data_IF_885877781528
#
_entry.id   IF_885877781528
#
_cell.length_a   1.000
_cell.length_b   1.000
_cell.length_c   1.000
_cell.angle_alpha   90.00
_cell.angle_beta   90.00
_cell.angle_gamma   90.00
#
_symmetry.space_group_name_H-M   'P 1'
#
loop_
_entity.id
_entity.type
_entity.pdbx_description
1 polymer ?
#
# COMPACT_ATOMS: atom_id res chain seq x y z
N UNK A 1 58.28 20.35 -19.87
CA UNK A 1 57.86 19.49 -18.27
C UNK A 1 57.89 20.16 -16.81
N UNK A 2 56.66 20.88 -16.72
CA UNK A 2 56.76 21.67 -15.49
C UNK A 2 55.78 21.30 -14.83
N UNK A 3 56.02 21.02 -13.59
CA UNK A 3 54.56 20.86 -12.87
C UNK A 3 53.72 21.51 -12.25
N UNK A 4 52.17 21.27 -12.51
CA UNK A 4 51.11 21.79 -12.14
C UNK A 4 50.57 21.07 -11.06
N UNK A 5 50.19 21.89 -9.76
CA UNK A 5 50.08 22.10 -8.64
C UNK A 5 49.04 22.38 -8.53
N UNK A 6 47.78 21.35 -8.11
CA UNK A 6 46.45 22.08 -7.99
C UNK A 6 45.89 21.83 -6.43
N UNK A 7 46.37 23.52 -6.17
CA UNK A 7 45.98 23.96 -5.10
C UNK A 7 44.89 24.19 -5.19
N UNK A 8 44.03 23.09 -4.34
CA UNK A 8 42.46 22.81 -3.75
C UNK A 8 41.97 24.36 -2.52
N UNK A 9 42.33 25.26 -2.87
CA UNK A 9 41.87 26.11 -1.79
C UNK A 9 40.31 25.73 -1.29
N UNK A 10 39.84 24.96 -0.38
CA UNK A 10 38.67 24.46 -0.22
C UNK A 10 38.34 26.07 0.71
N UNK A 11 36.84 26.34 -0.16
CA UNK A 11 35.94 27.29 0.41
C UNK A 11 34.47 26.36 0.75
N UNK A 12 35.00 25.78 2.12
CA UNK A 12 33.70 25.85 3.01
C UNK A 12 33.14 26.85 3.77
N UNK A 13 32.22 27.59 3.46
CA UNK A 13 31.43 28.61 4.52
C UNK A 13 30.53 27.82 5.70
N UNK A 14 31.49 28.45 6.65
CA UNK A 14 30.71 28.07 7.99
C UNK A 14 29.12 28.29 7.91
N UNK A 15 28.55 27.01 8.55
CA UNK A 15 26.56 27.46 9.46
C UNK A 15 26.18 28.92 9.05
N UNK A 16 25.45 29.00 7.94
CA UNK A 16 24.39 30.09 8.45
C UNK A 16 23.07 29.62 8.91
N UNK A 17 22.58 30.16 9.86
CA UNK A 17 21.22 29.58 10.43
C UNK A 17 20.05 29.58 9.45
N UNK A 18 20.33 30.13 8.69
CA UNK A 18 19.15 30.03 7.58
C UNK A 18 18.79 28.71 7.22
N UNK A 19 20.27 27.50 6.91
CA UNK A 19 20.22 26.25 6.44
C UNK A 19 19.55 25.43 7.78
N UNK A 20 19.49 25.97 8.86
CA UNK A 20 19.19 24.97 9.83
C UNK A 20 17.43 25.56 10.37
N UNK A 21 17.16 26.75 10.12
CA UNK A 21 15.35 27.41 9.72
C UNK A 21 14.84 26.87 8.96
N UNK A 22 15.24 26.38 7.48
CA UNK A 22 14.92 25.78 5.98
C UNK A 22 14.92 24.18 6.58
N UNK A 23 15.59 23.76 7.35
CA UNK A 23 15.77 22.42 7.11
C UNK A 23 14.78 22.47 8.81
N UNK A 24 14.62 22.96 9.65
CA UNK A 24 13.23 22.69 10.69
C UNK A 24 12.53 23.07 9.82
N UNK A 25 11.99 24.38 9.28
CA UNK A 25 10.55 24.44 8.25
C UNK A 25 10.39 23.58 7.55
N UNK A 26 11.11 22.61 6.80
CA UNK A 26 10.94 21.18 6.16
C UNK A 26 11.25 20.13 6.96
N UNK A 27 11.32 20.39 8.53
CA UNK A 27 10.50 19.14 9.41
C UNK A 27 9.74 19.65 10.07
N UNK A 28 8.62 21.05 10.15
CA UNK A 28 7.78 20.94 10.40
C UNK A 28 6.63 20.99 9.57
N UNK A 29 6.91 20.64 8.21
CA UNK A 29 6.25 20.45 6.89
C UNK A 29 6.85 19.26 6.02
N UNK A 30 7.19 18.48 6.85
CA UNK A 30 7.11 17.20 6.06
C UNK A 30 5.88 15.89 5.69
N UNK A 31 5.68 15.86 4.54
CA UNK A 31 4.34 15.00 4.35
C UNK A 31 4.51 13.47 5.19
N UNK A 32 3.28 13.51 5.65
CA UNK A 32 2.86 12.40 6.79
C UNK A 32 2.05 12.01 6.21
N UNK A 33 1.82 10.34 5.79
CA UNK A 33 0.95 9.15 5.60
C UNK A 33 0.88 9.15 7.04
N UNK A 34 -0.51 8.57 7.62
CA UNK A 34 -1.00 8.23 8.84
C UNK A 34 -1.93 7.14 8.58
N UNK A 35 -1.79 6.02 9.26
CA UNK A 35 -2.71 5.03 9.83
C UNK A 35 -2.92 5.18 10.98
N UNK A 36 -4.26 5.43 11.61
CA UNK A 36 -4.57 5.15 12.72
C UNK A 36 -5.98 4.48 12.99
N UNK A 37 -5.58 3.57 13.27
CA UNK A 37 -6.42 2.37 13.46
C UNK A 37 -7.04 1.97 12.01
N UNK A 38 -8.33 2.06 11.63
CA UNK A 38 -8.86 2.37 10.26
C UNK A 38 -8.92 3.27 9.49
N UNK A 39 -8.32 4.54 10.24
CA UNK A 39 -8.11 5.60 9.52
C UNK A 39 -7.02 5.88 9.07
N UNK A 40 -6.99 6.25 7.55
CA UNK A 40 -6.35 6.11 6.37
C UNK A 40 -5.90 7.86 6.30
N UNK A 41 -4.76 8.78 6.42
CA UNK A 41 -4.54 9.43 5.90
C UNK A 41 -3.54 10.26 5.02
N UNK A 42 -3.38 10.58 3.56
CA UNK A 42 -2.56 10.03 2.61
C UNK A 42 -1.50 11.35 2.73
N UNK A 43 0.02 11.57 2.45
CA UNK A 43 0.96 12.39 2.38
C UNK A 43 0.34 13.71 2.10
N UNK A 44 -1.00 14.28 1.19
CA UNK A 44 -1.46 15.39 0.54
C UNK A 44 -2.66 15.38 1.55
N UNK A 45 -3.08 15.11 2.65
CA UNK A 45 -3.87 15.13 3.58
C UNK A 45 -5.06 15.01 3.03
N UNK A 46 -5.68 14.03 2.19
CA UNK A 46 -6.69 13.20 2.14
C UNK A 46 -6.92 11.81 2.68
N UNK A 47 -7.80 12.01 4.05
CA UNK A 47 -8.58 11.24 4.89
C UNK A 47 -9.50 10.44 4.08
N UNK A 48 -9.63 8.73 4.48
CA UNK A 48 -10.34 7.80 4.44
C UNK A 48 -10.63 6.46 5.76
N UNK A 49 -11.59 6.55 5.59
CA UNK A 49 -12.05 5.32 6.54
C UNK A 49 -12.05 4.21 5.63
N UNK A 50 -11.36 2.71 6.24
CA UNK A 50 -10.95 1.78 5.42
C UNK A 50 -9.89 0.62 5.95
N UNK A 51 -11.49 -0.48 6.75
CA UNK A 51 -11.05 -1.66 7.84
C UNK A 51 -10.18 -2.42 6.36
N UNK A 52 -9.20 -2.92 6.73
CA UNK A 52 -7.82 -4.09 6.46
C UNK A 52 -8.56 -5.89 6.22
N UNK A 53 -8.93 -6.37 5.67
CA UNK A 53 -9.17 -7.51 5.67
C UNK A 53 -8.35 -8.04 6.42
N UNK A 54 -8.71 -9.58 7.18
CA UNK A 54 -7.79 -10.17 7.73
C UNK A 54 -6.94 -10.29 7.00
N UNK A 55 -5.72 -10.78 7.32
CA UNK A 55 -4.03 -11.33 6.73
C UNK A 55 -3.94 -10.91 5.35
N UNK A 56 -4.38 -9.77 4.82
CA UNK A 56 -4.50 -9.48 3.30
C UNK A 56 -3.69 -7.80 3.56
N UNK A 57 -2.48 -8.01 2.86
CA UNK A 57 -1.42 -7.00 2.81
C UNK A 57 -1.81 -5.91 2.17
N UNK A 58 -1.81 -4.70 1.91
CA UNK A 58 -1.94 -3.81 1.04
C UNK A 58 -0.45 -2.95 1.55
N UNK A 59 -0.77 -2.25 -0.14
CA UNK A 59 0.59 -1.32 -0.18
C UNK A 59 0.10 -0.26 0.03
N UNK A 60 0.45 0.41 1.30
CA UNK A 60 0.73 1.75 2.24
C UNK A 60 0.81 2.85 1.07
N UNK A 61 2.65 2.29 0.89
CA UNK A 61 3.07 3.45 -0.10
C UNK A 61 4.33 2.71 -0.69
N UNK A 62 4.62 2.71 -1.90
CA UNK A 62 5.75 2.54 -2.62
C UNK A 62 6.72 3.40 -3.20
N UNK A 63 7.90 3.56 -3.70
CA UNK A 63 8.54 4.21 -4.85
C UNK A 63 7.92 3.66 -5.94
N UNK A 64 7.06 4.43 -6.74
CA UNK A 64 6.99 4.25 -8.50
C UNK A 64 7.61 5.35 -8.90
N UNK A 65 9.20 5.55 -8.35
CA UNK A 65 9.81 6.15 -9.83
C UNK A 65 10.33 4.80 -10.40
N UNK A 66 11.67 5.10 -10.85
CA UNK A 66 12.07 4.02 -11.83
C UNK A 66 13.22 3.09 -10.64
N UNK A 67 13.70 3.54 -9.94
CA UNK A 67 14.39 3.29 -8.95
C UNK A 67 13.57 2.26 -8.21
N UNK A 68 12.65 2.09 -7.84
CA UNK A 68 11.82 1.21 -6.98
C UNK A 68 12.80 0.69 -5.92
N UNK A 69 12.71 1.89 -5.03
CA UNK A 69 13.90 1.87 -3.77
C UNK A 69 13.14 1.45 -2.62
N UNK A 70 11.83 1.19 -2.34
CA UNK A 70 10.95 1.10 -0.98
C UNK A 70 9.62 1.05 -1.38
N UNK A 71 8.95 -0.53 -0.54
CA UNK A 71 7.50 -0.93 -0.41
C UNK A 71 7.66 -0.78 0.94
N UNK A 72 6.01 -0.23 1.96
CA UNK A 72 5.75 -0.74 2.83
C UNK A 72 4.22 -0.99 2.62
N UNK A 73 4.47 -2.38 3.47
CA UNK A 73 2.70 -3.09 3.02
C UNK A 73 2.47 -3.19 4.79
N UNK A 74 1.06 -3.06 4.69
CA UNK A 74 0.18 -3.14 5.61
C UNK A 74 -0.76 -4.18 5.74
N UNK A 75 -0.84 -4.71 6.83
CA UNK A 75 -1.98 -6.00 7.62
C UNK A 75 -2.25 -6.01 8.49
N UNK A 76 -4.23 -6.31 8.70
CA UNK A 76 -4.34 -6.42 9.86
C UNK A 76 -3.92 -7.83 10.61
N UNK A 77 -3.75 -7.79 12.16
CA UNK A 77 -3.09 -8.77 12.52
C UNK A 77 -4.27 -9.62 13.13
N UNK A 78 -4.52 -10.80 13.12
CA UNK A 78 -5.92 -11.89 13.31
C UNK A 78 -6.11 -11.97 14.63
N UNK A 79 -5.88 -11.79 15.86
CA UNK A 79 -5.98 -11.83 16.86
C UNK A 79 -6.24 -10.76 17.70
N UNK A 80 -5.68 -10.13 17.02
CA UNK A 80 -5.84 -8.44 17.29
C UNK A 80 -6.14 -7.43 16.50
N UNK A 81 -7.68 -7.46 15.94
CA UNK A 81 -8.02 -6.35 15.22
C UNK A 81 -7.69 -5.02 14.98
N UNK A 82 -6.92 -4.76 16.43
CA UNK A 82 -6.55 -3.05 16.57
C UNK A 82 -5.48 -3.28 15.74
N UNK A 83 -4.30 -4.14 15.84
CA UNK A 83 -2.81 -4.02 15.87
C UNK A 83 -2.36 -4.41 14.40
N UNK A 84 -1.69 -3.72 13.84
CA UNK A 84 -1.06 -3.82 11.97
C UNK A 84 0.06 -4.84 11.95
N UNK A 85 0.17 -5.63 11.02
CA UNK A 85 1.63 -6.15 10.82
C UNK A 85 2.05 -4.92 10.10
N UNK A 86 3.55 -4.59 9.76
CA UNK A 86 4.41 -3.61 9.04
C UNK A 86 5.24 -4.98 7.89
N UNK A 87 5.43 -4.79 6.97
CA UNK A 87 6.52 -5.09 5.93
C UNK A 87 7.08 -4.19 5.08
N UNK A 88 8.50 -4.00 5.36
CA UNK A 88 9.44 -3.07 4.53
C UNK A 88 9.62 -3.52 4.19
N UNK A 89 9.88 -3.58 2.54
CA UNK A 89 11.10 -3.87 1.61
C UNK A 89 11.73 -2.64 1.51
N UNK A 90 13.03 -2.98 1.53
CA UNK A 90 14.08 -1.36 1.12
C UNK A 90 15.70 -2.48 0.70
N UNK A 91 16.50 -1.57 0.38
CA UNK A 91 17.76 -2.21 -0.50
C UNK A 91 17.80 -3.93 -0.27
N UNK A 92 16.54 -4.42 -0.94
CA UNK A 92 16.77 -6.31 -0.55
C UNK A 92 16.44 -6.71 0.16
N UNK A 93 16.27 -6.03 1.33
CA UNK A 93 15.80 -6.24 2.62
C UNK A 93 14.37 -6.50 2.50
N UNK A 94 13.70 -7.48 3.32
CA UNK A 94 12.64 -7.43 3.95
C UNK A 94 12.62 -7.30 5.96
N UNK A 95 12.05 -6.24 6.19
CA UNK A 95 11.68 -5.87 7.63
C UNK A 95 10.25 -6.22 7.54
N UNK A 96 9.95 -7.11 8.64
CA UNK A 96 9.01 -7.46 9.12
C UNK A 96 8.82 -7.27 10.74
N UNK A 97 7.59 -6.59 10.89
CA UNK A 97 7.30 -5.60 12.66
C UNK A 97 5.80 -5.69 12.73
N UNK A 98 5.79 -6.82 13.91
CA UNK A 98 4.37 -7.26 14.79
C UNK A 98 4.59 -6.60 16.60
N UNK A 99 3.52 -6.26 16.61
CA UNK A 99 3.24 -6.21 18.01
C UNK A 99 2.84 -7.03 19.35
N UNK A 100 3.55 -6.95 20.00
CA UNK A 100 3.44 -8.94 20.84
C UNK A 100 2.33 -8.40 21.89
N UNK A 101 1.75 -9.42 22.65
CA UNK A 101 0.95 -9.20 23.84
C UNK A 101 1.45 -8.41 25.05
N UNK A 102 2.97 -8.83 25.07
CA UNK A 102 3.44 -8.00 26.46
C UNK A 102 3.74 -7.08 25.79
N UNK A 103 3.60 -6.34 24.90
CA UNK A 103 3.71 -4.38 24.78
C UNK A 103 5.18 -4.40 23.67
N UNK A 104 5.72 -5.50 23.67
CA UNK A 104 6.46 -5.99 22.67
C UNK A 104 6.77 -5.29 21.59
N UNK A 105 7.79 -5.27 20.06
CA UNK A 105 7.66 -5.38 19.05
C UNK A 105 8.71 -6.84 18.82
N UNK A 106 8.02 -7.47 18.07
CA UNK A 106 9.02 -8.52 17.12
C UNK A 106 9.38 -8.01 16.03
N UNK A 107 10.62 -8.29 15.61
CA UNK A 107 11.22 -7.86 14.21
C UNK A 107 12.10 -8.96 13.77
N UNK A 108 11.72 -9.00 12.10
CA UNK A 108 11.96 -10.17 11.55
C UNK A 108 13.29 -9.11 10.04
N UNK A 109 14.13 -9.69 10.21
CA UNK A 109 14.89 -9.06 8.76
C UNK A 109 14.86 -10.30 8.23
N UNK A 110 14.64 -10.53 6.72
CA UNK A 110 14.70 -11.83 5.63
C UNK A 110 14.00 -12.65 6.61
N UNK A 111 13.20 -12.97 7.47
CA UNK A 111 12.30 -13.80 8.30
C UNK A 111 13.06 -14.69 9.16
N UNK A 112 14.70 -13.86 10.06
CA UNK A 112 15.08 -14.38 11.12
C UNK A 112 14.79 -13.04 12.17
N UNK A 113 14.64 -13.43 13.43
CA UNK A 113 13.82 -12.48 14.24
C UNK A 113 15.52 -12.51 14.70
N UNK A 114 15.21 -10.74 15.09
CA UNK A 114 16.23 -9.85 15.52
C UNK A 114 15.71 -9.73 16.89
N UNK A 115 17.35 -9.50 17.43
CA UNK A 115 17.29 -9.42 19.25
C UNK A 115 17.66 -7.75 19.47
N UNK A 116 17.37 -7.10 20.30
CA UNK A 116 17.86 -5.41 20.40
C UNK A 116 17.63 -5.48 21.47
N UNK A 117 18.91 -5.53 22.50
CA UNK A 117 19.13 -5.78 23.64
C UNK A 117 19.52 -4.16 24.34
N UNK A 118 19.91 -3.48 23.12
CA UNK A 118 19.69 -1.82 23.69
C UNK A 118 18.57 -0.81 22.97
N UNK A 119 17.47 -1.58 23.32
CA UNK A 119 16.70 -1.12 21.93
C UNK A 119 16.96 -0.38 20.58
N UNK A 120 18.20 -0.88 19.79
CA UNK A 120 18.33 -0.47 18.91
C UNK A 120 19.26 -1.39 18.29
N UNK A 121 19.07 -1.65 16.46
CA UNK A 121 19.41 -2.10 15.63
C UNK A 121 20.00 -1.20 14.65
N UNK A 122 21.25 -1.84 14.13
CA UNK A 122 21.43 -1.04 12.99
C UNK A 122 21.57 -2.18 11.91
N UNK A 123 20.91 -2.01 10.72
CA UNK A 123 20.90 -2.38 9.76
C UNK A 123 21.97 -1.87 8.14
N UNK A 124 23.20 -2.81 8.13
CA UNK A 124 24.29 -2.08 7.61
C UNK A 124 23.90 -1.06 6.36
N UNK A 125 24.02 -0.15 6.10
CA UNK A 125 23.72 0.44 4.75
C UNK A 125 22.19 0.71 4.50
N UNK A 126 21.18 0.43 5.42
CA UNK A 126 20.06 -0.17 5.13
C UNK A 126 19.05 0.81 6.00
N UNK A 127 19.30 0.34 7.32
CA UNK A 127 18.10 0.90 8.35
C UNK A 127 18.53 1.28 9.77
N UNK A 128 18.25 1.96 10.18
CA UNK A 128 18.38 1.79 11.80
C UNK A 128 16.81 1.43 12.65
N UNK A 129 16.71 0.74 13.25
CA UNK A 129 15.86 0.42 14.18
C UNK A 129 15.64 0.70 15.40
N UNK A 130 15.03 1.61 16.46
CA UNK A 130 14.81 1.78 17.95
C UNK A 130 13.64 1.31 18.45
N UNK A 131 13.42 1.41 19.56
CA UNK A 131 12.43 1.46 20.36
C UNK A 131 12.40 3.18 21.39
N UNK A 132 11.62 3.90 21.53
CA UNK A 132 11.53 4.77 22.61
C UNK A 132 10.02 4.00 23.72
N UNK A 133 10.27 3.33 24.39
CA UNK A 133 8.96 2.68 24.95
C UNK A 133 8.42 3.79 26.33
N UNK A 134 8.97 4.97 26.71
CA UNK A 134 8.39 6.15 27.27
C UNK A 134 6.72 6.97 26.75
N UNK A 135 6.90 6.51 25.06
CA UNK A 135 6.12 6.80 24.30
C UNK A 135 5.74 5.26 23.85
N UNK A 136 5.88 4.05 23.93
CA UNK A 136 5.67 2.97 23.06
C UNK A 136 5.45 2.97 21.68
N UNK A 137 6.92 3.58 21.12
CA UNK A 137 7.45 4.01 19.85
C UNK A 137 8.43 3.03 19.36
N UNK A 138 8.12 2.74 18.65
CA UNK A 138 8.95 1.97 17.66
C UNK A 138 9.58 2.73 16.35
N UNK A 139 10.63 3.23 15.69
CA UNK A 139 11.30 3.80 15.24
C UNK A 139 12.16 3.36 14.17
N UNK A 140 11.54 3.26 12.21
CA UNK A 140 12.57 2.57 11.42
C UNK A 140 13.00 3.78 10.63
N UNK A 141 14.47 4.02 10.39
CA UNK A 141 14.51 5.01 9.70
C UNK A 141 16.00 4.44 8.61
N UNK A 142 15.38 4.12 7.63
CA UNK A 142 15.77 4.13 6.26
C UNK A 142 16.15 4.69 5.62
N UNK A 143 17.88 4.57 5.42
CA UNK A 143 18.83 5.71 4.84
C UNK A 143 18.65 6.26 3.48
N UNK A 144 17.42 5.52 2.95
CA UNK A 144 16.86 5.70 1.43
C UNK A 144 15.66 6.93 1.36
N UNK A 145 15.67 7.45 2.77
CA UNK A 145 15.02 8.49 2.98
C UNK A 145 13.07 8.12 3.42
N UNK A 146 13.36 7.22 4.21
CA UNK A 146 11.91 6.41 4.18
C UNK A 146 11.99 6.41 5.94
N UNK A 147 10.98 6.72 6.85
CA UNK A 147 11.25 6.77 8.31
C UNK A 147 9.68 6.27 8.29
N UNK A 148 9.70 5.41 9.48
CA UNK A 148 8.37 4.74 9.86
C UNK A 148 7.94 5.12 11.80
N UNK A 149 7.48 5.50 12.35
CA UNK A 149 7.16 5.66 13.64
C UNK A 149 5.84 5.00 13.46
N UNK A 150 6.26 3.72 14.36
CA UNK A 150 4.31 2.95 14.91
C UNK A 150 4.30 3.42 16.80
N UNK A 151 2.96 4.18 16.65
CA UNK A 151 2.97 4.07 18.04
C UNK A 151 1.94 2.49 18.51
N UNK A 152 2.35 1.79 19.42
CA UNK A 152 1.65 0.78 20.36
C UNK A 152 0.79 -0.47 18.96
N UNK A 153 1.63 -0.27 17.87
CA UNK A 153 1.06 -1.30 16.83
C UNK A 153 -0.12 -0.71 16.24
N UNK A 154 -1.02 -0.02 16.49
CA UNK A 154 -2.35 0.71 16.03
C UNK A 154 -2.18 1.72 15.11
N UNK A 155 -1.15 2.66 15.63
CA UNK A 155 -0.82 3.67 14.52
C UNK A 155 0.58 3.80 13.43
N UNK A 156 0.39 4.60 12.82
CA UNK A 156 1.33 4.51 11.78
C UNK A 156 1.43 5.71 11.15
N UNK A 157 2.87 6.23 11.23
CA UNK A 157 3.35 7.53 10.87
C UNK A 157 4.08 7.16 9.72
N UNK A 158 4.18 7.31 8.49
CA UNK A 158 5.14 7.40 7.49
C UNK A 158 5.63 8.45 6.91
N UNK A 159 6.83 9.17 7.03
CA UNK A 159 7.23 9.85 6.36
C UNK A 159 8.61 10.07 5.10
N UNK A 160 8.46 10.21 4.44
CA UNK A 160 9.26 10.20 3.33
C UNK A 160 10.10 11.57 2.66
N UNK A 161 11.85 11.18 2.51
CA UNK A 161 12.26 12.19 2.08
C UNK A 161 11.91 13.54 0.67
N UNK A 162 12.08 14.50 1.17
CA UNK A 162 11.49 15.45 -0.68
C UNK A 162 11.83 14.55 -2.36
N UNK A 163 13.12 13.95 -1.73
CA UNK A 163 13.27 13.25 -2.74
C UNK A 163 12.29 12.59 -3.67
N UNK A 164 11.33 11.92 -3.06
CA UNK A 164 9.81 11.30 -3.37
C UNK A 164 8.61 12.10 -4.21
N UNK A 165 8.34 13.33 -3.68
CA UNK A 165 7.86 14.29 -3.78
C UNK A 165 7.34 13.87 -5.37
N UNK A 166 5.98 13.53 -5.40
CA UNK A 166 5.56 13.21 -6.66
C UNK A 166 5.86 12.10 -7.34
N UNK A 167 6.47 11.13 -6.64
CA UNK A 167 7.00 9.67 -6.72
C UNK A 167 6.37 8.91 -5.92
N UNK A 168 5.97 8.68 -5.05
CA UNK A 168 5.03 7.56 -4.19
C UNK A 168 4.32 7.01 -5.29
N UNK A 169 3.51 5.88 -4.65
CA UNK A 169 2.15 5.83 -5.00
C UNK A 169 1.70 4.19 -3.88
N UNK A 170 0.44 4.22 -3.74
CA UNK A 170 -0.30 3.33 -2.67
C UNK A 170 -1.23 4.09 -2.19
N UNK A 171 -2.07 3.78 -1.46
CA UNK A 171 -2.99 4.16 -0.19
C UNK A 171 -2.50 5.29 0.44
N UNK A 172 -0.96 5.89 1.05
CA UNK A 172 -0.78 6.82 1.02
C UNK A 172 -0.79 8.15 -0.22
N UNK A 173 -1.47 8.12 -1.35
CA UNK A 173 -1.02 8.84 -2.50
C UNK A 173 0.25 9.33 -3.05
N UNK A 174 0.53 9.98 -4.19
CA UNK A 174 1.76 10.16 -5.05
C UNK A 174 2.20 11.43 -4.45
N UNK A 175 2.33 12.19 -3.23
CA UNK A 175 3.14 13.12 -2.33
C UNK A 175 3.54 14.12 -3.08
N UNK A 176 1.98 15.20 -4.02
CA UNK A 176 2.62 16.25 -4.84
C UNK A 176 1.51 17.32 -4.13
N UNK A 177 1.23 17.48 -2.86
CA UNK A 177 0.95 18.51 -2.27
C UNK A 177 -0.57 18.73 -3.46
N UNK A 178 -1.30 17.91 -4.09
CA UNK A 178 -2.72 18.19 -4.35
C UNK A 178 -3.71 17.30 -3.58
N UNK A 179 -4.82 17.62 -3.49
CA UNK A 179 -5.68 16.63 -2.60
C UNK A 179 -6.96 16.43 -3.53
N UNK A 180 -7.05 16.50 -4.74
CA UNK A 180 -8.29 16.84 -5.29
C UNK A 180 -8.26 15.58 -5.93
N UNK A 181 -7.40 14.62 -6.48
CA UNK A 181 -6.88 13.85 -7.56
C UNK A 181 -5.64 12.85 -7.02
N UNK A 182 -5.62 12.74 -5.67
CA UNK A 182 -4.71 11.97 -5.21
C UNK A 182 -4.70 10.72 -4.51
N UNK A 183 -6.03 10.39 -4.51
CA UNK A 183 -6.23 8.82 -4.94
C UNK A 183 -6.25 8.32 -6.37
N UNK A 184 -5.40 7.55 -5.98
CA UNK A 184 -5.40 6.56 -7.13
C UNK A 184 -5.18 5.32 -7.64
N UNK A 185 -5.51 4.52 -8.67
CA UNK A 185 -5.07 3.03 -8.50
C UNK A 185 -3.95 2.32 -9.07
N UNK A 186 -3.84 1.39 -8.33
CA UNK A 186 -2.21 0.88 -8.28
C UNK A 186 -1.64 0.84 -10.59
N UNK A 187 -2.64 1.42 -11.29
CA UNK A 187 -2.22 1.29 -12.54
C UNK A 187 -2.15 3.31 -12.54
N UNK A 188 -2.35 4.25 -11.60
CA UNK A 188 -2.20 5.47 -11.81
C UNK A 188 -3.59 5.93 -12.45
N UNK A 189 -4.63 5.49 -11.95
CA UNK A 189 -5.86 6.41 -12.63
C UNK A 189 -6.31 6.90 -11.68
N UNK A 190 -6.98 8.26 -11.54
CA UNK A 190 -8.00 8.78 -10.58
C UNK A 190 -8.93 8.23 -9.98
N UNK A 191 -9.09 7.96 -8.98
CA UNK A 191 -10.54 7.25 -8.45
C UNK A 191 -11.28 8.37 -7.78
N UNK A 192 -12.35 8.70 -8.26
CA UNK A 192 -13.44 9.49 -7.93
C UNK A 192 -14.57 8.73 -7.30
N UNK A 193 -14.47 7.66 -7.04
CA UNK A 193 -15.86 6.89 -6.83
C UNK A 193 -15.96 7.36 -5.18
N UNK A 194 -17.16 7.52 -4.26
CA UNK A 194 -16.76 7.85 -3.25
C UNK A 194 -16.67 6.75 -2.36
N UNK A 195 -17.20 5.52 -2.96
CA UNK A 195 -16.92 3.93 -1.96
C UNK A 195 -15.01 3.83 -1.72
N UNK A 196 -14.92 4.43 -0.26
CA UNK A 196 -13.32 3.84 -0.48
C UNK A 196 -12.84 2.69 0.20
N UNK A 197 -13.59 1.62 0.84
CA UNK A 197 -13.97 0.53 0.65
C UNK A 197 -13.26 -0.08 -0.77
N UNK A 198 -13.88 0.30 -1.80
CA UNK A 198 -13.46 -0.50 -3.56
C UNK A 198 -11.99 0.34 -3.23
N UNK A 199 -12.05 1.33 -3.01
CA UNK A 199 -10.27 2.13 -3.00
C UNK A 199 -9.57 1.05 -2.37
N UNK A 200 -9.33 0.82 -1.40
CA UNK A 200 -9.11 -0.15 -0.38
C UNK A 200 -8.49 -1.52 -1.14
N UNK A 201 -9.57 -1.72 -1.62
CA UNK A 201 -9.35 -3.27 -2.77
C UNK A 201 -8.80 -3.30 -3.36
N UNK A 202 -8.16 -1.93 -4.09
CA UNK A 202 -7.72 -1.76 -5.04
C UNK A 202 -6.02 -2.08 -4.91
N UNK A 203 -5.45 -1.56 -3.73
CA UNK A 203 -4.57 -1.95 -3.11
C UNK A 203 -4.10 -2.88 -2.40
N UNK A 204 -5.13 -3.82 -2.50
CA UNK A 204 -4.52 -5.51 -1.78
C UNK A 204 -3.88 -5.89 -2.61
N UNK A 205 -2.80 -6.82 -2.04
CA UNK A 205 -1.73 -7.11 -2.92
C UNK A 205 -2.42 -8.89 -3.03
N UNK A 206 -2.56 -9.22 -4.05
CA UNK A 206 -2.94 -10.63 -4.46
C UNK A 206 -2.09 -11.82 -3.84
N UNK A 207 -2.94 -13.02 -3.25
CA UNK A 207 -2.37 -14.27 -3.34
C UNK A 207 -2.71 -14.96 -4.10
N UNK A 208 -1.46 -15.82 -4.45
CA UNK A 208 -1.88 -17.17 -5.46
C UNK A 208 -2.34 -18.32 -4.76
N UNK A 209 -1.47 -18.23 -3.84
CA UNK A 209 -1.66 -20.10 -3.35
C UNK A 209 -2.62 -20.12 -2.06
N UNK A 210 -3.58 -20.63 -2.36
CA UNK A 210 -4.35 -21.18 -0.78
C UNK A 210 -3.22 -21.29 0.50
N UNK A 211 -3.67 -20.74 1.38
CA UNK A 211 -2.65 -21.15 2.43
C UNK A 211 -3.43 -20.82 3.37
N UNK A 212 -2.91 -21.70 4.87
CA UNK A 212 -4.10 -21.53 5.96
C UNK A 212 -3.43 -20.28 6.70
N UNK A 213 -2.08 -19.82 6.50
CA UNK A 213 -1.82 -17.64 6.72
C UNK A 213 -1.58 -17.37 5.54
N UNK A 214 -1.88 -16.35 6.13
CA UNK A 214 -2.15 -15.26 4.50
C UNK A 214 -3.56 -14.59 4.29
N UNK A 215 -3.46 -14.02 3.17
CA UNK A 215 -4.49 -13.18 2.51
C UNK A 215 -5.54 -14.51 1.67
N UNK A 216 -7.03 -14.68 2.30
CA UNK A 216 -7.65 -15.42 1.85
C UNK A 216 -8.93 -14.81 0.48
N UNK A 217 -8.90 -13.98 0.15
CA UNK A 217 -9.10 -13.24 -0.57
C UNK A 217 -8.52 -12.92 -2.13
N UNK A 218 -9.25 -13.15 -2.81
CA UNK A 218 -9.13 -12.66 -4.18
C UNK A 218 -9.97 -11.64 -5.35
N UNK A 219 -9.06 -10.42 -6.01
CA UNK A 219 -9.59 -9.76 -6.52
C UNK A 219 -10.54 -10.29 -8.06
N UNK A 220 -11.85 -10.31 -8.26
CA UNK A 220 -11.94 -10.35 -9.53
C UNK A 220 -13.35 -9.68 -10.53
N UNK A 221 -12.75 -9.79 -11.24
CA UNK A 221 -13.87 -8.63 -12.78
C UNK A 221 -14.60 -10.04 -12.74
N UNK A 222 -15.52 -9.73 -12.80
CA UNK A 222 -17.10 -10.93 -13.26
C UNK A 222 -17.39 -10.49 -14.07
N UNK A 223 -17.74 -11.55 -15.44
CA UNK A 223 -17.99 -10.91 -16.42
C UNK A 223 -19.78 -11.32 -16.76
N UNK A 224 -20.50 -10.10 -17.18
CA UNK A 224 -21.83 -10.72 -17.23
C UNK A 224 -22.08 -10.65 -19.01
N UNK A 225 -22.80 -10.81 -19.35
CA UNK A 225 -23.31 -11.29 -20.72
C UNK A 225 -24.65 -10.31 -21.20
N UNK A 226 -24.31 -9.32 -21.80
CA UNK A 226 -26.13 -8.66 -21.86
C UNK A 226 -26.05 -8.09 -23.29
N UNK A 227 -27.19 -8.35 -23.87
CA UNK A 227 -27.65 -7.44 -25.13
C UNK A 227 -28.19 -6.31 -25.21
N UNK A 228 -27.54 -5.35 -25.04
CA UNK A 228 -27.82 -3.62 -25.37
C UNK A 228 -27.70 -3.53 -27.04
N UNK A 229 -29.23 -2.90 -27.34
CA UNK A 229 -29.74 -2.11 -28.74
C UNK A 229 -28.97 -3.61 -29.72
N UNK A 230 -29.89 -4.76 -29.32
CA UNK A 230 -29.71 -5.60 -30.49
C UNK A 230 -28.11 -6.37 -30.23
N UNK A 231 -27.35 -6.08 -29.73
CA UNK A 231 -25.79 -6.38 -29.79
C UNK A 231 -25.57 -6.69 -28.76
N UNK A 232 -24.64 -8.19 -28.38
CA UNK A 232 -24.41 -9.21 -27.94
C UNK A 232 -23.03 -7.90 -27.07
N UNK A 233 -22.61 -7.87 -25.54
CA UNK A 233 -22.23 -7.27 -24.84
C UNK A 233 -21.34 -7.87 -23.76
N UNK A 234 -20.17 -7.75 -23.36
CA UNK A 234 -19.68 -8.02 -21.83
C UNK A 234 -19.38 -6.56 -21.09
N UNK A 235 -20.17 -7.17 -19.88
CA UNK A 235 -20.16 -6.08 -19.09
C UNK A 235 -19.26 -6.84 -17.27
N UNK A 236 -18.45 -5.80 -16.87
CA UNK A 236 -17.75 -6.06 -16.12
C UNK A 236 -18.39 -4.55 -15.07
N UNK A 237 -17.96 -5.12 -13.55
CA UNK A 237 -17.86 -4.13 -12.57
C UNK A 237 -16.64 -3.05 -12.93
N UNK A 238 -16.75 -1.88 -12.56
CA UNK A 238 -15.81 -0.87 -12.95
C UNK A 238 -14.48 -0.96 -11.96
N UNK A 239 -14.37 -1.84 -10.72
CA UNK A 239 -13.90 -2.18 -9.50
C UNK A 239 -14.21 -3.64 -9.59
N UNK A 240 -13.04 -4.38 -9.02
CA UNK A 240 -12.55 -5.80 -8.61
C UNK A 240 -13.63 -6.02 -7.68
N UNK A 241 -14.58 -7.24 -7.64
CA UNK A 241 -15.33 -8.26 -6.55
C UNK A 241 -14.24 -8.67 -5.44
N UNK A 242 -14.46 -8.31 -4.22
CA UNK A 242 -13.70 -9.61 -3.43
C UNK A 242 -14.05 -10.81 -3.67
N UNK A 243 -13.86 -11.86 -3.81
CA UNK A 243 -13.71 -13.43 -3.87
C UNK A 243 -13.18 -14.32 -2.74
N UNK A 244 -13.27 -14.99 -2.42
CA UNK A 244 -12.62 -15.77 -1.52
C UNK A 244 -11.68 -16.47 -2.75
N UNK A 245 -10.26 -16.99 -2.21
CA UNK A 245 -9.64 -18.25 -3.33
C UNK A 245 -9.96 -18.88 -3.43
N UNK A 246 -9.73 -19.68 -4.70
CA UNK A 246 -10.65 -20.97 -5.61
C UNK A 246 -11.05 -22.11 -4.87
N UNK A 247 -9.61 -22.45 -3.19
CA UNK A 247 -9.59 -23.58 -2.59
C UNK A 247 -10.56 -23.17 -1.40
N UNK A 248 -10.83 -22.03 -1.40
CA UNK A 248 -11.78 -21.97 0.11
C UNK A 248 -12.90 -21.19 -0.11
N UNK A 249 -13.92 -21.73 0.77
CA UNK A 249 -15.65 -21.51 0.82
C UNK A 249 -15.86 -20.19 1.61
N UNK A 250 -16.37 -19.22 0.82
CA UNK A 250 -16.93 -18.05 1.52
C UNK A 250 -18.20 -18.68 3.10
N UNK A 251 -17.98 -18.23 3.94
CA UNK A 251 -18.30 -18.13 5.34
C UNK A 251 -19.80 -16.99 4.92
N UNK A 252 -19.09 -15.73 4.86
CA UNK A 252 -20.10 -14.88 4.32
C UNK A 252 -20.19 -13.87 3.55
N UNK A 253 -21.59 -13.25 2.77
CA UNK A 253 -21.42 -12.89 1.43
C UNK A 253 -22.35 -11.52 1.88
N UNK A 254 -22.19 -10.82 1.16
CA UNK A 254 -22.83 -8.98 1.08
C UNK A 254 -23.51 -9.21 -0.26
N UNK A 255 -24.50 -8.89 -0.46
CA UNK A 255 -25.00 -8.21 -2.05
C UNK A 255 -24.31 -6.55 -2.24
N UNK A 256 -23.70 -6.22 -3.16
CA UNK A 256 -23.33 -4.65 -3.12
C UNK A 256 -23.15 -4.51 -4.45
N UNK A 257 -23.82 -2.97 -4.79
CA UNK A 257 -24.17 -2.49 -6.67
C UNK A 257 -22.75 -2.18 -6.82
N UNK A 258 -22.34 -2.55 -7.93
CA UNK A 258 -21.28 -2.34 -8.75
C UNK A 258 -21.65 -1.05 -9.86
N UNK A 259 -21.13 -0.03 -10.35
CA UNK A 259 -21.01 0.20 -11.67
C UNK A 259 -20.30 -0.42 -12.55
N UNK A 260 -21.16 -0.94 -13.93
CA UNK A 260 -20.94 -1.59 -14.67
C UNK A 260 -20.48 -0.97 -16.05
N UNK A 261 -19.63 -1.43 -16.53
CA UNK A 261 -18.79 -0.78 -17.72
C UNK A 261 -19.19 -1.80 -18.97
N UNK A 262 -19.27 -1.81 -20.37
CA UNK A 262 -19.49 -2.43 -21.12
C UNK A 262 -18.96 -2.87 -22.26
N UNK A 263 -18.53 -3.93 -22.77
CA UNK A 263 -18.27 -3.89 -24.27
C UNK A 263 -18.66 -4.56 -24.86
N UNK A 264 -18.40 -4.43 -26.48
CA UNK A 264 -19.11 -5.00 -27.73
C UNK A 264 -18.15 -6.55 -27.59
N UNK A 265 -19.26 -7.72 -27.76
CA UNK A 265 -18.13 -9.03 -27.90
C UNK A 265 -18.01 -8.96 -29.10
N UNK A 266 -16.37 -9.29 -29.16
CA UNK A 266 -15.76 -9.62 -30.63
C UNK A 266 -15.20 -8.24 -30.99
N UNK A 267 -15.05 -7.21 -29.80
CA UNK A 267 -14.40 -5.95 -30.57
C UNK A 267 -13.06 -5.82 -29.69
N UNK A 268 -11.85 -5.09 -30.93
CA UNK A 268 -10.84 -4.99 -30.01
C UNK A 268 -10.15 -4.81 -28.18
N UNK A 269 -11.40 -3.71 -28.24
CA UNK A 269 -11.42 -3.77 -26.67
C UNK A 269 -11.96 -4.94 -25.63
N UNK A 270 -12.58 -5.52 -26.27
CA UNK A 270 -12.78 -7.08 -25.46
C UNK A 270 -11.69 -8.14 -25.41
N UNK A 271 -10.94 -7.97 -26.58
CA UNK A 271 -9.57 -8.88 -26.66
C UNK A 271 -8.74 -8.13 -25.66
N UNK A 272 -8.74 -6.92 -25.68
CA UNK A 272 -7.57 -5.89 -24.63
C UNK A 272 -8.00 -6.19 -23.09
N UNK A 273 -9.33 -6.12 -22.80
CA UNK A 273 -9.58 -6.31 -21.44
C UNK A 273 -9.44 -7.65 -21.22
N UNK A 274 -9.62 -8.99 -22.13
CA UNK A 274 -9.48 -10.35 -22.04
C UNK A 274 -7.72 -10.35 -21.41
N UNK A 275 -7.21 -10.10 -22.19
CA UNK A 275 -5.82 -10.06 -22.12
C UNK A 275 -5.25 -9.41 -20.71
N UNK A 276 -5.60 -8.23 -20.66
CA UNK A 276 -5.12 -7.33 -19.54
C UNK A 276 -5.97 -8.14 -18.22
N UNK A 277 -7.07 -8.87 -18.08
CA UNK A 277 -7.26 -9.96 -17.16
C UNK A 277 -6.27 -11.28 -16.61
N UNK A 278 -5.64 -11.69 -17.39
CA UNK A 278 -5.01 -12.87 -17.59
C UNK A 278 -2.90 -12.10 -17.38
N UNK A 279 -3.16 -10.83 -17.30
CA UNK A 279 -2.15 -10.40 -16.83
C UNK A 279 -2.31 -9.91 -15.51
N UNK A 280 -3.24 -9.47 -15.25
CA UNK A 280 -3.52 -8.84 -13.48
C UNK A 280 -3.40 -7.34 -13.83
N UNK A 281 -3.94 -6.55 -14.97
CA UNK A 281 -3.52 -5.43 -15.14
C UNK A 281 -4.23 -4.98 -15.53
N UNK A 282 -5.70 -5.54 -15.31
CA UNK A 282 -6.74 -4.70 -15.95
C UNK A 282 -7.08 -3.70 -14.42
N UNK A 283 -7.87 -2.59 -14.77
CA UNK A 283 -7.85 -1.49 -14.27
C UNK A 283 -9.11 -0.74 -15.43
N UNK A 284 -10.29 -0.87 -15.25
CA UNK A 284 -11.55 -0.38 -15.47
C UNK A 284 -12.07 1.03 -14.99
N UNK A 285 -11.22 1.58 -13.72
CA UNK A 285 -11.84 2.95 -13.10
C UNK A 285 -11.81 3.75 -13.87
N UNK A 286 -12.82 4.26 -13.94
CA UNK A 286 -13.10 5.96 -14.67
C UNK A 286 -13.80 5.40 -15.57
N UNK A 287 -14.18 3.95 -15.95
CA UNK A 287 -14.82 3.73 -17.65
C UNK A 287 -16.14 4.50 -17.69
N UNK A 288 -16.82 4.34 -18.60
CA UNK A 288 -18.55 4.51 -18.91
C UNK A 288 -18.94 3.99 -18.56
N UNK A 289 -20.19 4.39 -17.34
CA UNK A 289 -21.13 3.79 -16.79
C UNK A 289 -22.29 2.97 -17.37
N UNK A 290 -22.78 2.07 -17.68
CA UNK A 290 -23.80 2.03 -18.43
C UNK A 290 -25.11 1.01 -17.64
N UNK A 291 -24.95 0.93 -16.51
CA UNK A 291 -25.57 0.22 -15.56
C UNK A 291 -25.42 0.04 -14.21
N UNK A 292 -25.93 -0.10 -13.15
CA UNK A 292 -25.62 -0.87 -12.00
C UNK A 292 -25.88 -1.85 -12.00
N UNK A 293 -25.19 -2.98 -11.33
CA UNK A 293 -25.54 -4.23 -10.75
C UNK A 293 -25.17 -5.12 -9.61
N UNK A 294 -26.13 -5.81 -9.03
CA UNK A 294 -25.58 -5.95 -7.43
C UNK A 294 -25.27 -7.21 -8.27
N UNK A 295 -24.07 -7.32 -7.22
CA UNK A 295 -23.45 -8.35 -7.23
C UNK A 295 -22.84 -9.05 -5.64
N UNK A 296 -22.67 -10.26 -5.20
CA UNK A 296 -22.50 -11.08 -3.96
C UNK A 296 -20.63 -10.67 -3.92
N UNK A 297 -20.36 -9.81 -3.14
CA UNK A 297 -19.08 -10.32 -2.31
C UNK A 297 -18.77 -10.79 -1.38
N UNK A 298 -17.63 -11.76 -1.14
CA UNK A 298 -17.39 -12.64 -0.01
C UNK A 298 -17.03 -11.54 0.86
N UNK A 299 -16.97 -11.66 2.21
CA UNK A 299 -16.86 -10.84 3.27
C UNK A 299 -16.10 -11.47 4.59
N UNK A 300 -15.68 -12.96 4.80
CA UNK A 300 -15.51 -14.00 5.35
C UNK A 300 -15.15 -15.19 4.59
N UNK A 301 -14.33 -15.66 4.09
CA UNK A 301 -13.47 -16.96 3.52
C UNK A 301 -12.80 -17.71 4.88
N UNK A 302 -13.40 -19.13 4.66
CA UNK A 302 -13.06 -20.65 5.12
C UNK A 302 -11.85 -20.87 4.47
N UNK A 303 -10.89 -20.94 4.72
CA UNK A 303 -9.74 -22.17 3.83
C UNK A 303 -8.83 -23.12 5.05
N UNK A 304 -9.66 -23.29 5.56
CA UNK A 304 -9.40 -24.95 6.38
C UNK A 304 -8.91 -25.84 5.86
N UNK A 305 -9.23 -26.06 4.27
CA UNK A 305 -8.49 -26.93 3.59
C UNK A 305 -7.34 -26.76 2.67
N UNK A 306 -7.31 -25.59 2.89
CA UNK A 306 -5.44 -24.88 2.17
C UNK A 306 -4.60 -25.90 2.87
N UNK A 307 -3.53 -26.63 2.17
CA UNK A 307 -2.45 -27.26 2.16
C UNK A 307 -2.51 -28.64 2.80
N UNK A 308 -3.54 -29.26 2.57
CA UNK A 308 -4.03 -30.44 2.34
C UNK A 308 -3.50 -31.42 1.67
#
# INVERSE_FOLDING_TARGET
MDDVRFHTDGFIPRGSSYYSSLMHMMALSAPVCTVDHDTFKTFDDVEFQYSLPDRCMHVLTKDCSKNNTFMVLVSKETEKPDKKIIEIFVEKQKIRIEHLNDGRYQIQVNGEIIDMPERSFHLQNVATIFEEPENEELHVLCYVGLDLKIVRGTKIDVHVSPYFFNRTCGMCGDCNAEQYRDLKTPMGKVYNNPDRVKYGHLWMVPEDTCSKAGCHFKKEYVMIPKTIEEQDHYCYPTTPVLRCLDECQPIKTQTTPFPMTCVKTGSVESIKISKAMKKRTLDLTGSDVYFTHSLDEHTECDCSVCGQ
#
